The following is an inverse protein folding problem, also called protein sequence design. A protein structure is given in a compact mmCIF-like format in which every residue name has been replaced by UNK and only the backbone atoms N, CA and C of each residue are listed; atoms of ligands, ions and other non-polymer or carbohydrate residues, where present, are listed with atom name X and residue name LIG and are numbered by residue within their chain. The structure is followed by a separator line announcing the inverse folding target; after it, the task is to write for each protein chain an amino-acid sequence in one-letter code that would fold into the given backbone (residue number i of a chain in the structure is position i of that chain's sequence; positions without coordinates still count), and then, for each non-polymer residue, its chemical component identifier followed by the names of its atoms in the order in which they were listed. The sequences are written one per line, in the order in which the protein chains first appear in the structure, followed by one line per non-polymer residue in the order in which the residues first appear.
data_IF_422495762753
#
_entry.id   IF_422495762753
#
_cell.length_a   1.000
_cell.length_b   1.000
_cell.length_c   1.000
_cell.angle_alpha   90.00
_cell.angle_beta   90.00
_cell.angle_gamma   90.00
#
_symmetry.space_group_name_H-M   'P 1'
#
loop_
_entity.id
_entity.type
_entity.pdbx_description
1 polymer ?
#
# COMPACT_ATOMS: atom_id res chain seq x y z
N UNK A 1 -6.66 9.83 10.31
CA UNK A 1 -7.19 11.26 9.40
C UNK A 1 -7.10 11.54 8.50
N UNK A 2 -8.37 10.80 7.17
CA UNK A 2 -7.65 11.21 5.70
C UNK A 2 -7.54 12.50 5.61
N UNK A 3 -6.55 13.12 4.97
CA UNK A 3 -6.63 14.40 4.50
C UNK A 3 -6.91 13.87 2.99
N UNK A 4 -8.13 14.86 2.76
CA UNK A 4 -8.49 14.72 1.52
C UNK A 4 -7.62 15.77 0.94
N UNK A 5 -6.41 15.27 -0.08
CA UNK A 5 -5.75 16.30 -0.82
C UNK A 5 -5.88 15.86 -2.55
N UNK A 6 -6.75 17.16 -3.46
CA UNK A 6 -7.02 17.05 -4.53
C UNK A 6 -5.88 16.50 -5.25
N UNK A 7 -5.88 15.31 -6.02
CA UNK A 7 -4.54 14.50 -6.48
C UNK A 7 -4.44 15.20 -8.14
N UNK A 8 -5.51 15.63 -8.18
CA UNK A 8 -5.55 15.39 -10.00
C UNK A 8 -4.95 16.99 -9.89
N UNK A 9 -4.49 17.76 -9.21
CA UNK A 9 -3.50 19.14 -9.45
C UNK A 9 -2.32 18.42 -8.97
N UNK A 10 -1.59 17.19 -8.74
CA UNK A 10 -0.27 17.13 -8.19
C UNK A 10 0.65 16.21 -8.90
N UNK A 11 1.83 16.73 -9.39
CA UNK A 11 3.22 15.97 -10.25
C UNK A 11 2.50 14.27 -9.31
N UNK A 12 3.42 13.19 -10.25
CA UNK A 12 3.55 12.44 -10.08
C UNK A 12 4.35 11.80 -8.63
N UNK A 13 5.47 12.59 -8.40
CA UNK A 13 6.68 13.33 -7.03
C UNK A 13 5.51 13.48 -5.78
N UNK A 14 4.63 14.37 -5.99
CA UNK A 14 3.86 14.46 -5.50
C UNK A 14 2.77 13.65 -4.50
N UNK A 15 2.42 13.09 -5.70
CA UNK A 15 1.30 11.94 -5.44
C UNK A 15 2.06 10.76 -4.55
N UNK A 16 3.42 10.01 -4.98
CA UNK A 16 3.98 8.81 -4.59
C UNK A 16 4.25 9.58 -2.96
N UNK A 17 4.86 10.73 -3.15
CA UNK A 17 5.03 11.49 -1.64
C UNK A 17 3.87 11.24 -0.32
N UNK A 18 2.67 11.91 -1.08
CA UNK A 18 1.41 12.19 -0.54
C UNK A 18 0.68 10.66 -0.33
N UNK A 19 1.07 9.84 -0.94
CA UNK A 19 0.91 8.00 -0.69
C UNK A 19 1.54 8.21 0.32
N UNK A 20 2.38 8.14 0.65
CA UNK A 20 3.88 7.35 1.10
C UNK A 20 3.20 8.39 3.15
N UNK A 21 3.01 9.20 3.14
CA UNK A 21 2.76 10.04 4.00
C UNK A 21 1.47 10.06 4.71
N UNK A 22 0.64 9.63 3.80
CA UNK A 22 -0.70 9.45 4.29
C UNK A 22 -0.82 8.01 4.86
N UNK A 23 0.00 7.16 4.78
CA UNK A 23 -0.10 5.80 5.43
C UNK A 23 1.06 5.98 6.85
N UNK A 24 2.31 6.64 6.73
CA UNK A 24 3.12 6.87 7.96
C UNK A 24 2.10 7.07 9.34
N UNK A 25 1.74 6.44 9.71
CA UNK A 25 0.65 7.05 11.17
C UNK A 25 1.14 7.35 12.19
N UNK A 26 2.51 6.47 12.50
CA UNK A 26 3.50 7.04 13.61
C UNK A 26 4.27 7.86 13.19
N UNK A 27 4.53 8.41 11.99
CA UNK A 27 5.44 9.33 11.41
C UNK A 27 6.68 9.22 11.93
N UNK A 28 6.96 7.88 11.41
CA UNK A 28 8.60 7.60 11.99
C UNK A 28 9.42 7.53 10.17
N UNK A 29 8.37 7.85 9.40
CA UNK A 29 9.69 7.87 7.96
C UNK A 29 9.65 7.06 7.62
N UNK A 30 8.92 5.70 7.81
CA UNK A 30 8.84 4.39 7.01
C UNK A 30 7.61 4.08 6.76
N UNK A 31 7.62 2.95 6.05
CA UNK A 31 6.43 1.90 6.03
C UNK A 31 6.52 1.05 6.95
N UNK A 32 5.90 0.30 7.84
CA UNK A 32 5.91 -1.33 8.16
C UNK A 32 4.35 -2.04 7.69
N UNK A 33 4.99 -3.37 7.77
CA UNK A 33 3.71 -4.24 7.41
C UNK A 33 1.87 -3.94 7.65
N UNK A 34 2.19 -3.78 9.20
CA UNK A 34 0.78 -3.48 9.48
C UNK A 34 0.07 -1.73 9.38
N UNK A 35 0.76 -0.77 8.72
CA UNK A 35 0.38 0.29 8.36
C UNK A 35 0.21 0.24 6.65
N UNK A 36 0.89 -1.01 5.85
CA UNK A 36 0.20 -1.15 4.69
C UNK A 36 -0.97 -2.31 4.92
N UNK A 37 -1.48 -2.98 5.44
CA UNK A 37 -2.12 -3.48 5.42
C UNK A 37 -3.46 -2.91 6.42
N UNK A 38 -3.08 -1.98 6.99
CA UNK A 38 -4.43 -0.91 7.12
C UNK A 38 -4.42 0.16 6.20
N UNK A 39 -4.06 0.50 5.27
CA UNK A 39 -3.87 1.46 3.94
C UNK A 39 -5.00 0.33 3.22
N UNK A 40 -4.42 -1.02 2.49
CA UNK A 40 -5.47 -2.00 1.94
C UNK A 40 -6.47 -2.19 2.38
N UNK A 41 -6.60 -2.29 3.42
CA UNK A 41 -8.33 -3.18 4.36
C UNK A 41 -9.18 -1.60 4.02
N UNK A 42 -8.83 -0.48 4.31
CA UNK A 42 -9.43 1.11 4.58
C UNK A 42 -9.80 1.26 3.09
N UNK A 43 -9.38 0.72 1.98
CA UNK A 43 -9.92 0.93 0.34
C UNK A 43 -10.88 0.17 0.56
N UNK A 44 -11.16 -1.19 0.92
CA UNK A 44 -12.03 -2.22 1.17
C UNK A 44 -13.05 -1.86 1.78
N UNK A 45 -13.25 -1.35 2.99
CA UNK A 45 -14.27 -0.98 4.00
C UNK A 45 -15.45 -0.93 3.41
N UNK A 46 -15.90 0.14 2.52
CA UNK A 46 -17.33 -0.02 1.99
C UNK A 46 -17.53 -0.82 1.43
N UNK A 47 -16.97 -1.64 0.56
CA UNK A 47 -17.14 -3.03 0.49
C UNK A 47 -17.81 -4.43 1.31
N UNK A 48 -17.59 -4.08 2.52
CA UNK A 48 -17.26 -4.92 3.72
C UNK A 48 -18.49 -4.57 4.44
N UNK A 49 -19.45 -3.27 4.51
CA UNK A 49 -20.12 -2.60 5.29
C UNK A 49 -21.13 -3.66 5.29
N UNK A 50 -21.18 -3.52 3.75
CA UNK A 50 -23.36 -4.48 3.27
C UNK A 50 -22.65 -5.79 3.60
N UNK A 51 -21.85 -6.39 3.87
CA UNK A 51 -22.25 -8.13 4.35
C UNK A 51 -22.65 -8.70 5.53
N UNK A 52 -23.28 -9.51 5.71
CA UNK A 52 -24.10 -10.78 6.64
C UNK A 52 -22.22 -10.49 7.82
N UNK A 53 -22.66 -11.23 8.81
CA UNK A 53 -21.59 -10.84 10.28
C UNK A 53 -20.86 -11.97 9.74
N UNK A 54 -21.37 -13.53 9.87
CA UNK A 54 -20.41 -14.29 9.45
C UNK A 54 -19.68 -14.81 8.04
N UNK A 55 -20.26 -14.09 7.07
CA UNK A 55 -19.90 -13.91 5.59
C UNK A 55 -18.49 -12.88 5.82
N UNK A 56 -19.16 -11.74 6.44
CA UNK A 56 -17.72 -10.22 6.74
C UNK A 56 -16.85 -11.55 7.18
N UNK A 57 -16.54 -12.01 8.12
CA UNK A 57 -15.35 -12.17 9.08
C UNK A 57 -14.84 -13.65 8.01
N UNK A 58 -15.67 -14.05 7.69
CA UNK A 58 -14.86 -14.93 6.30
C UNK A 58 -14.02 -14.71 5.56
N UNK A 59 -14.74 -13.53 4.60
CA UNK A 59 -14.07 -12.95 3.56
C UNK A 59 -13.16 -12.18 4.13
N UNK A 60 -13.08 -11.05 5.42
CA UNK A 60 -11.88 -10.65 6.10
C UNK A 60 -10.67 -11.24 6.18
N UNK A 61 -10.64 -12.45 6.80
CA UNK A 61 -9.59 -13.37 6.65
C UNK A 61 -9.54 -13.83 5.82
N UNK A 62 -9.83 -14.11 4.69
CA UNK A 62 -9.39 -14.29 3.31
C UNK A 62 -8.70 -13.48 2.53
N UNK A 63 -9.06 -11.79 2.60
CA UNK A 63 -8.18 -10.93 2.33
C UNK A 63 -7.16 -10.80 2.87
N UNK A 64 -7.00 -10.86 4.06
CA UNK A 64 -6.19 -10.65 5.35
C UNK A 64 -5.31 -11.16 4.55
N UNK A 65 -5.11 -12.25 4.78
CA UNK A 65 -4.07 -13.19 4.21
C UNK A 65 -3.70 -12.50 2.61
N UNK A 66 -4.00 -12.60 1.94
CA UNK A 66 -3.91 -12.32 0.41
C UNK A 66 -3.53 -11.09 0.67
N UNK A 67 -3.46 -9.74 1.13
CA UNK A 67 -2.92 -8.84 1.88
C UNK A 67 -1.48 -9.29 2.06
N UNK A 68 -1.58 -9.88 3.51
CA UNK A 68 -0.11 -10.48 4.08
C UNK A 68 0.57 -10.97 3.16
N UNK A 69 0.12 -11.72 2.03
CA UNK A 69 1.07 -12.27 0.97
C UNK A 69 1.46 -11.45 -0.06
N UNK A 70 0.52 -10.55 -0.36
CA UNK A 70 1.02 -9.40 -1.25
C UNK A 70 2.30 -8.67 -0.66
N UNK A 71 2.14 -8.06 0.82
CA UNK A 71 3.05 -7.09 1.54
C UNK A 71 4.17 -7.69 1.53
N UNK A 72 4.32 -9.35 1.88
CA UNK A 72 5.43 -9.98 2.33
C UNK A 72 6.52 -10.30 1.08
N UNK A 73 5.90 -10.32 -0.40
CA UNK A 73 6.19 -10.06 -1.37
C UNK A 73 6.76 -8.91 -1.98
N UNK A 74 6.10 -7.89 -1.37
CA UNK A 74 6.45 -6.04 -1.92
C UNK A 74 7.28 -6.22 -1.12
N UNK A 75 7.74 -6.60 0.08
CA UNK A 75 8.38 -6.19 1.54
C UNK A 75 10.04 -6.92 0.92
N UNK A 76 9.97 -8.15 0.42
CA UNK A 76 11.09 -8.87 -0.71
C UNK A 76 11.77 -8.10 -1.31
N UNK A 77 10.92 -7.20 -2.24
CA UNK A 77 12.01 -6.92 -3.45
C UNK A 77 12.29 -5.42 -3.09
N UNK A 78 11.28 -4.83 -1.87
CA UNK A 78 11.56 -3.28 -2.19
C UNK A 78 12.18 -2.90 -0.22
N UNK A 79 12.35 -4.24 0.42
CA UNK A 79 13.04 -3.38 1.81
C UNK A 79 14.38 -4.00 1.70
N UNK A 80 15.57 -3.14 1.34
CA UNK A 80 17.21 -3.94 0.71
C UNK A 80 18.14 -4.20 2.01
N UNK A 81 17.38 -3.09 3.07
CA UNK A 81 18.41 -3.40 4.30
C UNK A 81 17.90 -5.10 4.92
N UNK A 82 16.54 -5.30 5.03
CA UNK A 82 15.82 -6.15 5.88
C UNK A 82 15.50 -5.62 7.36
N UNK A 83 15.16 -4.66 7.56
CA UNK A 83 14.29 -3.84 8.68
C UNK A 83 13.16 -4.14 9.39
N UNK A 84 12.66 -4.73 7.91
CA UNK A 84 11.10 -5.07 7.98
C UNK A 84 10.19 -3.37 8.21
N UNK A 85 10.81 -2.41 7.36
CA UNK A 85 10.90 -1.25 7.28
C UNK A 85 10.42 -0.72 5.91
N UNK A 86 10.07 0.05 5.19
CA UNK A 86 10.53 0.86 4.01
C UNK A 86 10.57 1.84 4.01
N UNK A 87 11.66 2.72 4.10
CA UNK A 87 11.93 4.15 3.86
C UNK A 87 11.47 4.64 2.71
N UNK A 88 11.39 5.97 2.84
CA UNK A 88 10.93 6.85 1.38
C UNK A 88 11.66 6.37 0.41
N UNK A 89 13.17 6.25 0.14
CA UNK A 89 13.82 6.37 -1.03
C UNK A 89 13.92 4.30 -1.57
N UNK A 90 13.65 3.60 -0.61
CA UNK A 90 13.15 1.85 -1.20
C UNK A 90 11.53 1.98 -1.40
N UNK A 91 10.48 3.17 -0.82
CA UNK A 91 9.71 3.03 -1.49
C UNK A 91 9.34 3.68 -2.98
N UNK A 92 10.03 4.67 -2.96
CA UNK A 92 9.89 5.48 -4.45
C UNK A 92 10.82 4.33 -5.51
N UNK A 93 12.41 4.11 -5.27
CA UNK A 93 12.70 2.92 -6.03
C UNK A 93 11.52 1.64 -6.57
N UNK A 94 10.85 1.09 -5.49
CA UNK A 94 10.00 -0.71 -5.95
C UNK A 94 8.68 0.47 -7.00
N UNK A 95 8.06 1.40 -6.28
CA UNK A 95 7.13 2.17 -6.98
C UNK A 95 7.69 2.44 -9.00
N UNK A 96 8.85 2.99 -8.52
CA UNK A 96 9.45 3.48 -9.91
C UNK A 96 8.97 2.05 -10.86
N UNK A 97 10.02 1.22 -10.63
CA UNK A 97 10.56 -0.24 -10.62
C UNK A 97 9.15 -0.99 -11.60
N UNK A 98 7.96 -1.16 -10.88
CA UNK A 98 7.08 -1.58 -10.65
C UNK A 98 6.76 -0.73 -11.90
N UNK A 99 6.01 0.42 -12.09
CA UNK A 99 5.65 1.49 -12.83
C UNK A 99 6.54 0.89 -14.59
N UNK A 100 7.40 0.75 -14.59
CA UNK A 100 8.39 0.67 -15.68
C UNK A 100 8.21 -0.90 -16.07
N UNK A 101 8.06 -1.70 -15.53
CA UNK A 101 7.82 -2.86 -15.59
C UNK A 101 6.51 -3.41 -16.17
N UNK A 102 5.07 -2.74 -15.81
CA UNK A 102 3.79 -2.91 -16.53
C UNK A 102 4.04 -1.80 -17.60
N UNK A 103 4.70 -0.99 -17.81
CA UNK A 103 4.98 -0.12 -18.88
C UNK A 103 5.71 -1.45 -20.12
N UNK A 104 6.78 -1.68 -19.81
CA UNK A 104 7.10 -2.78 -20.63
C UNK A 104 6.13 -3.87 -21.06
N UNK A 105 5.88 -4.35 -20.30
CA UNK A 105 4.53 -5.51 -20.52
C UNK A 105 3.39 -5.42 -21.29
N UNK A 106 2.68 -4.03 -20.92
CA UNK A 106 1.80 -3.11 -22.50
C UNK A 106 2.09 -3.25 -23.66
N UNK A 107 3.99 -2.79 -23.76
CA UNK A 107 4.14 -2.85 -25.18
C UNK A 107 4.54 -3.84 -25.97
N UNK A 108 4.59 -5.33 -25.42
CA UNK A 108 4.75 -6.50 -25.95
C UNK A 108 3.45 -7.09 -26.51
#
# INVERSE_FOLDING_TARGET
MGIQANLDDMSEEEKIFYMFKAHDNDNNNALDGLEMIQSAMHHNYEYFKNSDRNDYLQNANDELDHFIEAIDKFLLIADENNDGLLHYPEFVKAVTEGKEQLERNMLR
#
